data_IF_546901687019
#
_entry.id   IF_546901687019
#
_cell.length_a   1.000
_cell.length_b   1.000
_cell.length_c   1.000
_cell.angle_alpha   90.00
_cell.angle_beta   90.00
_cell.angle_gamma   90.00
#
_symmetry.space_group_name_H-M   'P 1'
#
loop_
_entity.id
_entity.type
_entity.pdbx_description
1 polymer ?
#
# COMPACT_ATOMS: atom_id res chain seq x y z
N UNK A 1 -11.15 -3.10 26.20
CA UNK A 1 -10.79 -2.31 27.27
C UNK A 1 -10.56 -0.84 26.79
N UNK A 2 -11.52 0.54 26.67
CA UNK A 2 -11.33 1.33 26.20
C UNK A 2 -10.22 2.25 26.75
N UNK A 3 -9.48 2.28 25.59
CA UNK A 3 -8.25 3.28 26.06
C UNK A 3 -7.99 4.61 24.91
N UNK A 4 -8.99 5.35 26.02
CA UNK A 4 -9.53 6.69 25.42
C UNK A 4 -7.97 7.74 25.37
N UNK A 5 -7.73 8.02 24.11
CA UNK A 5 -6.71 8.91 24.04
C UNK A 5 -7.62 10.60 23.79
N UNK A 6 -6.64 11.20 24.83
CA UNK A 6 -7.53 12.59 24.93
C UNK A 6 -6.53 13.69 24.40
N UNK A 7 -6.62 14.10 23.44
CA UNK A 7 -5.76 15.41 22.91
C UNK A 7 -6.11 16.78 23.56
N UNK A 8 -5.53 17.89 23.45
CA UNK A 8 -5.93 18.85 23.77
C UNK A 8 -5.30 20.21 23.22
N UNK A 9 -5.91 20.99 22.17
CA UNK A 9 -5.14 22.14 21.46
C UNK A 9 -5.44 23.12 22.86
N UNK A 10 -4.38 23.26 23.20
CA UNK A 10 -4.43 24.25 24.89
C UNK A 10 -3.93 25.27 24.43
N UNK A 11 -4.23 26.04 23.47
CA UNK A 11 -3.79 27.76 22.90
C UNK A 11 -5.30 28.75 23.28
N UNK A 12 -6.43 27.84 23.54
CA UNK A 12 -7.52 28.65 23.11
C UNK A 12 -9.38 28.56 24.26
N UNK A 13 -8.61 27.95 25.65
CA UNK A 13 -9.23 28.44 26.95
C UNK A 13 -9.44 26.75 27.82
N UNK A 14 -8.33 25.91 27.62
CA UNK A 14 -8.38 24.79 28.33
C UNK A 14 -7.02 25.11 29.08
N UNK A 15 -7.57 26.19 30.28
CA UNK A 15 -5.96 26.03 31.22
C UNK A 15 -5.77 24.79 31.82
N UNK A 16 -4.59 23.86 32.20
CA UNK A 16 -4.41 22.90 32.75
C UNK A 16 -3.12 23.00 33.64
N UNK A 17 -3.69 22.73 35.01
CA UNK A 17 -2.74 23.67 36.26
C UNK A 17 -1.54 22.46 35.81
N UNK A 18 -0.03 22.73 36.15
CA UNK A 18 0.84 22.46 35.69
C UNK A 18 1.54 21.87 34.38
N UNK A 19 0.61 22.43 33.56
CA UNK A 19 0.65 22.00 31.93
C UNK A 19 1.40 23.10 31.39
N UNK A 20 1.01 24.64 31.49
CA UNK A 20 1.09 26.05 31.07
C UNK A 20 2.35 26.33 30.84
N UNK A 21 3.27 25.71 31.42
CA UNK A 21 4.58 26.11 31.33
C UNK A 21 5.57 25.00 30.35
N UNK A 22 4.83 24.10 29.94
CA UNK A 22 5.47 23.16 29.14
C UNK A 22 4.79 23.43 27.46
N UNK A 23 4.20 24.12 26.99
CA UNK A 23 3.74 24.68 25.78
C UNK A 23 4.25 25.98 25.46
N UNK A 24 4.99 25.95 24.46
CA UNK A 24 5.86 27.07 23.97
C UNK A 24 5.05 27.27 22.67
N UNK A 25 4.11 27.17 21.95
CA UNK A 25 3.32 27.15 20.63
C UNK A 25 2.07 27.15 20.46
N UNK A 26 1.34 27.68 19.44
CA UNK A 26 0.34 27.36 19.13
C UNK A 26 -0.21 26.36 18.61
N UNK A 27 0.95 25.46 17.57
CA UNK A 27 0.99 24.35 17.34
C UNK A 27 1.41 23.00 18.33
N UNK A 28 1.46 23.28 19.33
CA UNK A 28 2.14 21.99 20.52
C UNK A 28 0.39 21.60 20.70
N UNK A 29 0.51 19.88 20.75
CA UNK A 29 -0.40 19.61 21.24
C UNK A 29 -0.56 18.59 22.62
N UNK A 30 -1.69 18.77 23.23
CA UNK A 30 -1.08 17.76 24.38
C UNK A 30 -1.71 16.61 24.56
N UNK A 31 -1.11 15.79 24.43
CA UNK A 31 -2.08 14.17 24.42
C UNK A 31 -2.01 13.54 25.80
N UNK A 32 -2.54 13.00 26.23
CA UNK A 32 -3.33 12.36 27.76
C UNK A 32 -3.42 10.70 27.12
N UNK A 33 -2.80 10.00 28.05
CA UNK A 33 -3.14 8.73 27.65
C UNK A 33 -3.92 8.00 29.30
N UNK A 34 -4.34 7.64 28.77
CA UNK A 34 -5.71 6.56 29.87
C UNK A 34 -4.68 5.12 30.09
N UNK A 35 -3.23 4.96 31.03
CA UNK A 35 -2.52 3.84 31.55
C UNK A 35 -3.75 3.20 32.54
N UNK A 36 -3.48 2.06 32.75
CA UNK A 36 -4.28 1.20 33.62
C UNK A 36 -3.62 0.96 34.60
N UNK A 37 -2.16 1.33 34.58
CA UNK A 37 -1.63 1.11 35.82
C UNK A 37 -1.54 2.23 37.01
N UNK A 38 -1.63 1.65 38.03
CA UNK A 38 -1.95 2.23 39.11
C UNK A 38 -0.71 2.45 39.97
N UNK A 39 0.20 2.25 39.21
CA UNK A 39 1.72 2.40 40.12
C UNK A 39 2.51 3.40 39.49
N UNK A 40 2.03 4.51 38.92
CA UNK A 40 3.40 5.39 38.23
C UNK A 40 2.95 6.70 38.54
N UNK A 41 3.55 7.66 39.31
CA UNK A 41 3.44 8.55 39.80
C UNK A 41 2.19 9.74 39.03
N UNK A 42 1.56 10.80 39.64
CA UNK A 42 0.76 11.79 38.98
C UNK A 42 1.54 12.77 37.99
N UNK A 43 2.90 12.24 37.52
CA UNK A 43 3.36 13.57 36.51
C UNK A 43 3.58 12.87 35.11
N UNK A 44 3.62 11.02 35.16
CA UNK A 44 3.22 10.73 33.84
C UNK A 44 2.16 10.60 33.05
N UNK A 45 1.10 11.27 33.34
CA UNK A 45 0.13 11.15 32.12
C UNK A 45 -0.29 11.53 31.24
N UNK A 46 1.21 13.16 31.05
CA UNK A 46 0.90 13.57 29.96
C UNK A 46 2.13 13.71 28.92
N UNK A 47 2.02 13.93 27.67
CA UNK A 47 2.70 13.85 26.64
C UNK A 47 2.65 15.24 25.73
N UNK A 48 3.52 16.12 25.90
CA UNK A 48 3.65 17.44 24.86
C UNK A 48 4.10 16.83 23.54
N UNK A 49 3.13 17.11 22.10
CA UNK A 49 3.64 16.18 20.97
C UNK A 49 3.43 17.75 20.23
N UNK A 50 5.49 17.87 20.37
CA UNK A 50 5.59 19.23 19.07
C UNK A 50 6.08 18.44 17.87
N UNK A 51 5.71 19.86 17.25
CA UNK A 51 6.24 19.45 15.34
C UNK A 51 6.26 21.10 15.13
N UNK A 52 6.94 20.69 13.69
CA UNK A 52 6.50 22.42 13.11
C UNK A 52 5.89 22.82 12.62
N UNK A 53 4.60 22.52 13.16
CA UNK A 53 2.87 22.74 12.64
C UNK A 53 1.98 21.66 12.97
N UNK A 54 0.65 22.36 13.67
CA UNK A 54 -0.38 21.61 14.31
C UNK A 54 -0.67 20.55 13.54
N UNK A 55 -0.82 20.16 12.17
CA UNK A 55 -1.01 19.18 11.87
C UNK A 55 0.15 17.54 11.75
N UNK A 56 1.26 18.48 11.78
CA UNK A 56 2.50 17.74 11.92
C UNK A 56 2.52 16.92 13.65
N UNK A 57 2.11 17.55 14.06
CA UNK A 57 2.03 17.30 15.93
C UNK A 57 0.52 16.26 16.02
N UNK A 58 -0.60 16.26 14.72
CA UNK A 58 -1.67 15.42 14.93
C UNK A 58 -1.34 13.95 14.38
N UNK A 59 -0.59 14.47 13.33
CA UNK A 59 0.15 13.18 12.63
C UNK A 59 1.23 12.34 13.63
N UNK A 60 1.73 12.67 14.61
CA UNK A 60 2.65 12.44 15.24
C UNK A 60 1.95 11.61 16.27
N UNK A 61 1.08 11.95 16.80
CA UNK A 61 -0.37 11.56 17.58
C UNK A 61 -0.93 10.82 16.97
N UNK A 62 -1.44 10.22 15.79
CA UNK A 62 -1.76 9.36 14.66
C UNK A 62 -0.81 8.35 14.68
N UNK A 63 0.84 8.11 14.41
CA UNK A 63 1.35 7.51 14.10
C UNK A 63 1.85 6.70 16.40
N UNK A 64 1.76 7.75 17.27
CA UNK A 64 1.86 6.98 18.14
C UNK A 64 0.28 6.12 18.30
N UNK A 65 -0.75 6.63 18.32
CA UNK A 65 -1.88 5.67 18.03
C UNK A 65 -1.59 4.30 17.66
N UNK A 66 -1.43 4.12 16.29
CA UNK A 66 -0.96 3.24 15.50
C UNK A 66 -0.07 1.91 16.15
N UNK A 67 1.13 2.50 16.64
CA UNK A 67 1.97 2.02 17.24
C UNK A 67 1.44 1.24 18.71
N UNK A 68 0.25 1.62 19.06
CA UNK A 68 -0.07 1.14 20.51
C UNK A 68 -1.52 0.40 20.08
N UNK A 69 -2.06 0.26 18.78
CA UNK A 69 -3.26 0.11 18.07
C UNK A 69 -4.24 0.68 18.93
N UNK A 70 -4.41 2.21 19.68
CA UNK A 70 -5.30 2.52 19.88
C UNK A 70 -6.66 3.17 18.76
N UNK A 71 -7.85 3.28 18.72
CA UNK A 71 -8.23 3.43 17.88
C UNK A 71 -9.58 4.64 18.34
N UNK A 72 -9.45 5.53 19.23
CA UNK A 72 -10.09 6.21 20.47
C UNK A 72 -9.67 7.49 20.23
N UNK A 73 -10.28 8.39 19.95
CA UNK A 73 -9.64 9.86 20.47
C UNK A 73 -10.48 10.80 20.58
N UNK A 74 -9.99 11.78 22.10
CA UNK A 74 -11.41 13.02 22.05
C UNK A 74 -10.21 13.57 21.94
N UNK A 75 -11.31 14.29 20.99
CA UNK A 75 -10.18 16.56 20.73
C UNK A 75 -11.21 17.08 21.81
N UNK A 76 -10.39 18.08 22.49
CA UNK A 76 -10.63 18.90 23.26
C UNK A 76 -10.06 20.19 22.38
N UNK A 77 -11.30 21.03 22.13
CA UNK A 77 -10.64 22.54 21.47
C UNK A 77 -11.31 23.55 21.66
N UNK A 78 -11.06 24.81 21.37
CA UNK A 78 -12.15 25.95 21.10
C UNK A 78 -13.01 25.94 20.00
N UNK A 79 -14.15 26.26 20.53
CA UNK A 79 -14.90 26.45 19.32
C UNK A 79 -14.96 26.94 18.00
N UNK A 80 -13.74 28.25 18.16
CA UNK A 80 -13.20 28.53 16.80
C UNK A 80 -12.65 27.55 15.94
N UNK A 81 -11.94 26.21 16.45
CA UNK A 81 -10.99 25.34 15.76
C UNK A 81 -11.80 23.95 15.83
N UNK A 82 -12.98 24.18 16.18
CA UNK A 82 -14.07 22.51 15.90
C UNK A 82 -14.17 22.26 14.75
N UNK A 83 -14.23 23.16 13.72
CA UNK A 83 -14.26 22.92 12.22
C UNK A 83 -12.72 22.13 11.42
N UNK A 84 -12.04 23.15 11.91
CA UNK A 84 -10.77 22.77 11.78
C UNK A 84 -10.39 21.02 11.99
N UNK A 85 -10.48 20.81 13.70
CA UNK A 85 -10.23 19.52 14.11
C UNK A 85 -10.96 18.32 13.67
N UNK A 86 -12.19 18.48 13.29
CA UNK A 86 -13.56 17.80 12.72
C UNK A 86 -12.87 17.68 11.43
N UNK A 87 -12.52 18.23 10.49
CA UNK A 87 -12.06 18.16 8.79
C UNK A 87 -10.77 17.17 8.94
N UNK A 88 -9.66 17.73 9.84
CA UNK A 88 -8.63 17.01 10.10
C UNK A 88 -8.52 15.90 10.71
N UNK A 89 -9.64 15.20 11.48
CA UNK A 89 -10.12 14.20 11.75
C UNK A 89 -10.48 13.26 10.61
N UNK A 90 -11.50 14.03 9.76
CA UNK A 90 -12.21 13.41 8.78
C UNK A 90 -11.46 12.83 7.41
N UNK A 91 -10.41 13.47 6.90
CA UNK A 91 -8.80 13.40 6.14
C UNK A 91 -7.81 12.92 6.59
N UNK A 92 -7.69 12.69 8.33
CA UNK A 92 -6.36 11.80 8.45
C UNK A 92 -6.81 10.49 9.07
N UNK A 93 -7.71 10.63 9.66
CA UNK A 93 -8.10 9.08 10.65
C UNK A 93 -9.22 8.37 10.11
N UNK A 94 -8.76 7.63 9.33
CA UNK A 94 -10.00 6.79 8.67
C UNK A 94 -11.43 6.01 9.75
N UNK A 95 -11.89 5.82 8.95
CA UNK A 95 -13.32 4.63 9.71
C UNK A 95 -13.15 3.81 11.07
N UNK A 96 -11.86 3.55 10.58
CA UNK A 96 -10.81 2.45 11.74
C UNK A 96 -10.75 3.49 13.53
N UNK A 97 -10.70 4.49 13.05
CA UNK A 97 -10.88 5.16 14.46
C UNK A 97 -12.24 5.69 15.30
N UNK A 98 -12.20 5.86 15.87
CA UNK A 98 -13.57 6.60 16.68
C UNK A 98 -13.21 7.91 17.22
N UNK A 99 -13.41 8.93 16.92
CA UNK A 99 -13.32 9.93 17.72
C UNK A 99 -14.58 11.17 17.68
N UNK A 100 -13.85 11.97 18.77
CA UNK A 100 -15.14 12.65 19.16
C UNK A 100 -14.44 14.52 19.37
N UNK A 101 -15.34 15.39 19.04
CA UNK A 101 -14.56 17.01 19.62
C UNK A 101 -15.74 17.31 20.30
N UNK A 102 -14.83 17.53 21.73
CA UNK A 102 -15.81 18.33 22.81
C UNK A 102 -14.69 20.17 22.45
N UNK A 103 -15.97 20.78 22.63
CA UNK A 103 -15.96 22.13 23.11
C UNK A 103 -16.29 22.25 24.48
N UNK A 104 -16.08 23.62 25.04
CA UNK A 104 -16.51 23.76 26.66
C UNK A 104 -18.07 24.48 26.62
N UNK A 105 -18.53 24.16 25.44
CA UNK A 105 -19.97 24.58 25.05
C UNK A 105 -20.59 23.91 23.99
N UNK A 106 -22.02 23.58 24.41
CA UNK A 106 -22.71 22.77 23.27
C UNK A 106 -22.48 23.45 21.80
N UNK A 107 -21.60 22.88 21.20
CA UNK A 107 -21.37 22.94 19.50
C UNK A 107 -21.26 21.73 18.56
N UNK A 108 -21.48 21.64 17.38
CA UNK A 108 -21.97 20.42 16.68
C UNK A 108 -20.72 21.14 15.11
N UNK A 109 -19.28 20.26 15.40
CA UNK A 109 -18.86 20.69 14.20
C UNK A 109 -18.88 20.26 13.07
N UNK A 110 -18.66 21.10 12.23
CA UNK A 110 -19.13 20.68 10.53
C UNK A 110 -17.80 20.68 9.63
N UNK A 111 -17.63 20.11 8.87
CA UNK A 111 -16.97 19.56 7.34
C UNK A 111 -16.66 21.06 6.96
N UNK A 112 -15.46 21.32 6.53
CA UNK A 112 -15.21 23.04 6.18
C UNK A 112 -14.40 22.51 4.88
N UNK A 113 -14.58 22.79 3.73
CA UNK A 113 -13.94 22.23 2.44
C UNK A 113 -12.58 23.39 2.68
N UNK A 114 -12.26 24.40 3.13
CA UNK A 114 -11.36 25.32 3.18
C UNK A 114 -10.24 25.27 3.73
N UNK A 115 -10.42 23.98 4.77
CA UNK A 115 -9.15 23.43 5.21
C UNK A 115 -8.38 21.87 4.50
N UNK A 116 -9.55 21.52 3.90
CA UNK A 116 -9.06 20.45 2.65
C UNK A 116 -7.48 20.93 2.16
N UNK A 117 -7.63 22.05 1.44
CA UNK A 117 -6.53 22.56 0.92
C UNK A 117 -4.94 22.38 1.68
N UNK A 118 -5.89 23.37 2.59
CA UNK A 118 -3.84 23.15 3.70
C UNK A 118 -3.90 21.60 4.44
N UNK A 119 -4.71 20.60 4.64
CA UNK A 119 -4.34 19.19 5.54
C UNK A 119 -3.67 18.18 3.85
N UNK A 120 -4.42 18.78 2.99
CA UNK A 120 -3.56 18.16 1.46
C UNK A 120 -2.47 18.98 1.19
N UNK A 121 -1.49 20.24 1.19
CA UNK A 121 -0.65 20.74 1.34
C UNK A 121 0.33 20.31 2.39
N UNK A 122 -0.12 19.67 3.76
CA UNK A 122 0.76 19.26 4.43
C UNK A 122 1.31 17.85 4.19
N UNK A 123 -0.07 16.99 3.66
CA UNK A 123 0.42 15.54 3.69
C UNK A 123 1.50 15.76 2.51
N UNK A 124 1.18 16.27 1.25
CA UNK A 124 2.03 16.30 0.23
C UNK A 124 3.56 17.00 0.42
N UNK A 125 3.83 17.95 1.49
CA UNK A 125 5.19 18.47 2.11
C UNK A 125 5.87 17.38 3.45
N UNK A 126 4.67 16.91 3.85
CA UNK A 126 4.89 15.95 5.18
C UNK A 126 6.74 14.86 4.39
N UNK A 127 7.71 15.04 5.19
CA UNK A 127 8.93 14.33 5.20
C UNK A 127 9.44 12.73 5.82
N UNK A 128 9.41 12.49 4.81
CA UNK A 128 9.19 10.51 5.46
C UNK A 128 11.07 10.10 5.70
N UNK A 129 10.94 9.33 6.61
CA UNK A 129 12.08 8.32 7.27
C UNK A 129 13.13 8.27 6.05
N UNK A 130 12.43 7.59 4.51
CA UNK A 130 13.12 6.95 3.42
C UNK A 130 12.17 7.42 2.58
N UNK A 131 13.18 7.42 1.23
CA UNK A 131 12.60 7.98 0.01
C UNK A 131 11.81 7.06 -0.83
N UNK A 132 11.48 6.99 -1.82
CA UNK A 132 10.46 6.11 -2.51
C UNK A 132 11.29 5.01 -3.53
N UNK A 133 11.56 4.15 -3.15
CA UNK A 133 12.03 3.01 -3.77
C UNK A 133 11.77 2.17 -4.83
N UNK A 134 12.29 2.10 -6.02
CA UNK A 134 11.51 1.44 -6.82
C UNK A 134 12.90 0.30 -7.69
N UNK A 135 12.21 -0.64 -7.71
CA UNK A 135 12.96 -1.86 -8.25
C UNK A 135 12.87 -1.99 -9.77
N UNK A 136 13.61 -2.60 -10.85
CA UNK A 136 13.15 -2.25 -12.28
C UNK A 136 13.60 -3.59 -12.75
N UNK A 137 12.84 -3.70 -14.39
CA UNK A 137 13.71 -5.08 -15.08
C UNK A 137 14.71 -4.51 -15.78
N UNK A 138 15.61 -5.49 -16.58
CA UNK A 138 16.96 -4.80 -17.27
C UNK A 138 15.79 -5.23 -18.73
N UNK A 139 15.12 -5.63 -18.91
CA UNK A 139 14.62 -5.94 -20.12
C UNK A 139 12.98 -5.34 -20.83
N UNK A 140 12.76 -4.07 -20.13
CA UNK A 140 11.30 -3.83 -20.44
C UNK A 140 12.46 -2.60 -20.84
N UNK A 141 11.38 -1.83 -21.90
CA UNK A 141 12.80 -0.81 -22.66
C UNK A 141 12.23 0.91 -22.24
N UNK A 142 12.69 1.67 -22.33
CA UNK A 142 13.00 2.84 -22.12
C UNK A 142 12.01 3.81 -22.69
N UNK A 143 11.00 3.21 -23.28
CA UNK A 143 9.73 3.77 -23.86
C UNK A 143 8.93 3.59 -23.06
N UNK A 144 8.50 2.75 -21.94
CA UNK A 144 7.90 2.41 -21.04
C UNK A 144 8.24 2.99 -19.59
N UNK A 145 7.56 3.78 -18.75
CA UNK A 145 7.43 3.92 -16.98
C UNK A 145 7.07 2.42 -16.57
N UNK A 146 8.23 2.02 -16.26
CA UNK A 146 7.96 0.78 -15.12
C UNK A 146 8.48 0.60 -13.85
N UNK A 147 8.15 -0.55 -13.39
CA UNK A 147 8.98 -0.89 -11.85
C UNK A 147 7.90 -1.88 -10.62
N UNK A 148 8.51 -2.01 -9.77
CA UNK A 148 8.14 -2.45 -8.78
C UNK A 148 8.35 -1.25 -7.57
N UNK A 149 7.53 -1.15 -6.65
CA UNK A 149 7.67 -0.16 -5.66
C UNK A 149 8.41 -1.12 -4.45
N UNK A 150 8.56 -0.64 -3.62
CA UNK A 150 9.31 -1.06 -2.49
C UNK A 150 8.11 -0.47 -1.70
N UNK A 151 7.63 -1.08 0.06
CA UNK A 151 7.62 0.01 1.31
C UNK A 151 7.90 0.80 1.48
N UNK A 152 9.09 1.47 0.97
CA UNK A 152 9.46 2.65 1.54
C UNK A 152 9.09 3.95 1.22
N UNK A 153 9.03 5.25 1.81
CA UNK A 153 8.79 6.64 1.18
C UNK A 153 7.45 7.17 1.47
N UNK A 154 6.17 6.23 1.86
CA UNK A 154 5.08 6.54 1.81
C UNK A 154 4.34 7.37 3.68
N UNK A 155 3.59 7.46 3.81
CA UNK A 155 2.59 8.20 5.05
C UNK A 155 1.50 7.34 5.38
N UNK A 156 1.52 5.85 5.24
CA UNK A 156 1.37 4.94 6.01
C UNK A 156 1.85 4.73 7.54
N UNK A 157 0.91 4.35 8.36
CA UNK A 157 1.45 4.38 10.14
C UNK A 157 1.39 3.33 10.69
N UNK A 158 -0.18 2.30 10.47
CA UNK A 158 -0.25 1.11 11.27
C UNK A 158 0.70 0.18 10.67
N UNK A 159 0.71 -0.83 12.25
CA UNK A 159 2.05 -1.85 11.79
C UNK A 159 1.54 -3.02 10.69
N UNK A 160 2.77 -3.47 9.85
CA UNK A 160 2.28 -4.28 9.16
C UNK A 160 2.25 -3.01 7.41
N UNK A 161 1.51 -2.04 7.83
CA UNK A 161 1.15 -0.82 6.86
C UNK A 161 2.05 0.19 6.23
N UNK A 162 3.10 0.63 7.25
CA UNK A 162 4.48 1.92 7.37
C UNK A 162 4.87 1.48 6.21
N UNK A 163 5.28 1.92 4.92
CA UNK A 163 5.19 3.13 4.60
C UNK A 163 4.37 3.71 3.27
N UNK A 164 4.86 3.11 2.27
CA UNK A 164 4.24 3.30 1.00
C UNK A 164 3.17 2.24 0.95
N UNK A 165 1.84 2.07 1.37
CA UNK A 165 0.84 1.33 1.10
C UNK A 165 0.39 1.87 0.06
N UNK A 166 0.04 1.38 -1.05
CA UNK A 166 -0.44 0.99 -2.27
C UNK A 166 -1.72 1.16 -2.58
N UNK A 167 -2.81 0.93 -1.22
CA UNK A 167 -3.77 -0.05 -1.52
C UNK A 167 -4.79 0.61 0.30
N UNK A 168 -5.08 2.00 0.34
CA UNK A 168 -5.84 2.75 1.11
C UNK A 168 -7.32 1.89 1.86
N UNK A 169 -7.33 1.69 2.75
CA UNK A 169 -8.73 0.84 2.89
C UNK A 169 -8.65 1.04 4.55
N UNK A 170 -9.71 1.16 5.08
CA UNK A 170 -10.07 1.20 6.39
C UNK A 170 -9.31 0.22 7.51
N UNK A 171 -9.43 -0.81 7.06
CA UNK A 171 -8.91 -2.19 8.17
C UNK A 171 -6.92 -1.93 8.06
N UNK A 172 -6.69 -1.36 7.32
CA UNK A 172 -5.45 -0.67 6.91
C UNK A 172 -4.95 0.55 7.87
N UNK A 173 -6.27 1.27 8.12
CA UNK A 173 -5.94 2.92 8.95
C UNK A 173 -5.32 3.67 8.19
N UNK A 174 -5.66 3.84 6.53
CA UNK A 174 -5.57 4.54 5.85
C UNK A 174 -6.70 5.49 5.15
N UNK A 175 -7.12 6.52 5.48
CA UNK A 175 -8.12 7.34 3.99
C UNK A 175 -7.69 7.29 3.03
N UNK A 176 -8.38 7.75 2.11
CA UNK A 176 -8.29 8.09 0.62
C UNK A 176 -7.35 9.39 0.63
N UNK A 177 -7.18 10.38 1.22
CA UNK A 177 -6.10 11.43 1.18
C UNK A 177 -4.33 10.69 1.41
N UNK A 178 -4.26 9.79 2.24
CA UNK A 178 -2.83 8.61 2.35
C UNK A 178 -2.63 8.10 1.56
N UNK A 179 -3.89 7.22 0.94
CA UNK A 179 -4.20 6.39 -0.58
C UNK A 179 -3.14 7.22 -1.88
N UNK A 180 -4.35 7.96 -1.65
CA UNK A 180 -3.24 9.36 -2.90
C UNK A 180 -2.00 9.84 -3.01
N UNK A 181 -2.04 10.28 -1.40
CA UNK A 181 -0.71 10.88 -1.27
C UNK A 181 0.56 9.24 -1.39
N UNK A 182 0.40 8.15 -1.47
CA UNK A 182 0.86 7.40 -1.52
C UNK A 182 1.69 7.41 -2.96
N UNK A 183 0.33 7.50 -3.51
CA UNK A 183 0.21 7.26 -5.66
C UNK A 183 1.12 8.15 -6.03
N UNK A 184 0.98 9.26 -5.39
CA UNK A 184 1.46 10.75 -6.10
C UNK A 184 3.16 10.58 -5.78
N UNK A 185 3.48 10.42 -4.35
CA UNK A 185 4.99 9.57 -4.35
C UNK A 185 5.46 8.75 -5.55
N UNK A 186 4.98 8.08 -5.32
CA UNK A 186 5.48 6.99 -6.46
C UNK A 186 5.14 7.38 -7.92
N UNK A 187 4.20 7.93 -8.69
CA UNK A 187 4.43 8.88 -9.61
C UNK A 187 5.28 9.67 -9.83
N UNK A 188 5.64 10.78 -8.72
CA UNK A 188 6.55 11.47 -8.98
C UNK A 188 7.89 10.90 -8.70
N UNK A 189 8.39 9.81 -8.35
CA UNK A 189 9.61 9.30 -8.40
C UNK A 189 9.77 8.68 -9.71
N UNK A 190 8.75 7.75 -10.33
CA UNK A 190 8.45 6.85 -11.70
C UNK A 190 8.70 7.65 -12.54
N UNK A 191 7.92 9.45 -12.59
CA UNK A 191 7.71 9.68 -14.05
C UNK A 191 6.36 9.53 -14.70
N UNK A 192 5.32 9.29 -14.08
CA UNK A 192 3.89 8.93 -14.43
C UNK A 192 2.94 9.79 -13.78
N UNK A 193 1.47 10.10 -14.05
CA UNK A 193 0.72 10.93 -14.02
C UNK A 193 -0.02 10.09 -13.01
N UNK A 194 -0.01 10.60 -11.38
CA UNK A 194 -0.69 9.38 -10.74
C UNK A 194 -2.30 9.90 -10.26
N UNK A 195 -2.88 10.60 -11.08
CA UNK A 195 -4.36 10.79 -11.56
C UNK A 195 -4.89 9.91 -12.84
N UNK A 196 -3.82 9.40 -13.39
CA UNK A 196 -4.78 7.92 -14.43
C UNK A 196 -3.71 6.53 -13.99
N UNK A 197 -3.81 6.73 -12.49
CA UNK A 197 -3.31 5.19 -12.00
C UNK A 197 -4.17 4.50 -11.66
N UNK A 198 -4.44 3.29 -12.64
CA UNK A 198 -5.44 2.36 -12.79
C UNK A 198 -4.94 1.13 -12.08
N UNK A 199 -5.48 0.35 -11.11
CA UNK A 199 -4.91 -0.63 -10.09
C UNK A 199 -5.58 -2.19 -10.75
N UNK A 200 -5.26 -3.25 -10.60
CA UNK A 200 -6.27 -4.48 -10.55
C UNK A 200 -6.64 -4.41 -9.12
N UNK A 201 -7.84 -5.09 -8.70
CA UNK A 201 -8.63 -5.04 -7.80
C UNK A 201 -8.17 -6.49 -7.18
N UNK A 202 -7.38 -7.86 -7.48
CA UNK A 202 -6.52 -8.86 -6.92
C UNK A 202 -7.94 -9.60 -6.33
N UNK A 203 -8.70 -10.02 -7.00
CA UNK A 203 -9.57 -11.13 -6.79
C UNK A 203 -9.28 -12.76 -6.75
N UNK A 204 -8.17 -12.88 -7.15
CA UNK A 204 -7.38 -14.09 -7.36
C UNK A 204 -7.68 -14.93 -7.97
N UNK A 205 -8.37 -14.25 -9.56
CA UNK A 205 -8.85 -14.75 -10.40
C UNK A 205 -8.07 -14.90 -11.61
N UNK A 206 -8.18 -14.75 -12.78
CA UNK A 206 -7.26 -14.27 -14.13
C UNK A 206 -8.05 -13.60 -15.16
N UNK A 207 -9.08 -12.54 -14.36
CA UNK A 207 -9.88 -11.50 -15.10
C UNK A 207 -9.21 -10.59 -15.52
N UNK A 208 -9.14 -10.45 -17.24
CA UNK A 208 -8.28 -8.96 -17.63
C UNK A 208 -9.14 -7.90 -18.08
N UNK A 209 -8.59 -6.92 -17.20
CA UNK A 209 -9.49 -5.63 -17.54
C UNK A 209 -8.83 -4.48 -18.80
N UNK A 210 -9.26 -4.83 -20.08
CA UNK A 210 -8.91 -3.77 -21.29
C UNK A 210 -9.22 -2.17 -20.98
N UNK A 211 -8.19 -1.20 -20.78
CA UNK A 211 -8.65 0.29 -20.87
C UNK A 211 -8.81 0.65 -21.69
N UNK A 212 -10.39 1.20 -21.75
CA UNK A 212 -11.04 1.85 -22.65
C UNK A 212 -12.37 1.02 -23.04
N UNK A 213 -12.58 -0.52 -22.92
CA UNK A 213 -13.38 -1.27 -22.25
C UNK A 213 -14.59 -0.88 -20.95
N UNK A 214 -15.63 -1.42 -21.24
CA UNK A 214 -16.46 -1.75 -20.17
C UNK A 214 -15.39 -2.72 -18.82
N UNK A 215 -15.70 -1.73 -17.42
CA UNK A 215 -14.81 -2.40 -16.23
C UNK A 215 -15.03 -3.50 -15.82
N UNK A 216 -14.84 -4.83 -15.91
CA UNK A 216 -15.52 -6.01 -14.83
C UNK A 216 -16.04 -5.63 -13.36
N UNK A 217 -17.33 -6.28 -13.34
CA UNK A 217 -18.09 -5.46 -11.90
C UNK A 217 -17.55 -6.08 -11.14
N UNK A 218 -17.64 -7.56 -11.39
CA UNK A 218 -16.79 -8.74 -10.13
C UNK A 218 -15.21 -8.37 -9.65
N UNK A 219 -14.43 -7.44 -10.29
CA UNK A 219 -12.60 -7.45 -10.18
C UNK A 219 -11.76 -8.30 -11.16
N UNK A 220 -10.79 -7.72 -11.17
CA UNK A 220 -9.71 -8.55 -12.04
C UNK A 220 -8.52 -8.53 -11.94
N UNK A 221 -7.62 -9.16 -12.15
CA UNK A 221 -6.19 -9.21 -11.47
C UNK A 221 -5.14 -8.96 -12.59
N UNK A 222 -5.72 -8.51 -13.60
CA UNK A 222 -5.11 -8.13 -15.00
C UNK A 222 -5.15 -6.62 -15.28
N UNK A 223 -4.73 -6.11 -15.53
CA UNK A 223 -5.22 -4.65 -16.58
C UNK A 223 -4.11 -4.21 -17.73
N UNK A 224 -4.71 -4.25 -18.46
CA UNK A 224 -3.58 -3.92 -20.09
C UNK A 224 -4.21 -2.93 -21.11
N UNK A 225 -3.65 -2.14 -21.28
CA UNK A 225 -3.55 -0.66 -22.38
C UNK A 225 -2.50 -0.32 -23.50
N UNK A 226 -3.07 0.04 -24.53
CA UNK A 226 -2.07 1.19 -25.08
C UNK A 226 -1.87 2.61 -25.41
N UNK A 227 -2.90 3.09 -24.37
CA UNK A 227 -2.76 4.52 -24.27
C UNK A 227 -1.82 5.21 -23.53
N UNK A 228 -1.70 6.28 -23.69
CA UNK A 228 -0.74 7.26 -23.38
C UNK A 228 -0.88 8.09 -22.15
N UNK A 229 -0.13 8.29 -21.16
CA UNK A 229 -0.90 8.99 -19.89
C UNK A 229 -1.69 7.98 -19.13
N UNK A 230 -1.35 6.62 -19.19
CA UNK A 230 -1.96 5.57 -17.97
C UNK A 230 -1.22 5.02 -17.58
N UNK A 231 -1.59 4.70 -16.57
CA UNK A 231 -0.41 3.57 -15.35
C UNK A 231 -1.45 2.69 -15.11
N UNK A 232 -1.08 1.28 -15.68
CA UNK A 232 -1.96 0.30 -14.88
C UNK A 232 -1.04 -0.44 -14.29
N UNK A 233 -1.46 -0.82 -12.79
CA UNK A 233 -0.63 -1.26 -11.86
C UNK A 233 -1.36 -2.22 -11.52
N UNK A 234 -0.73 -3.76 -10.71
CA UNK A 234 -0.81 -4.67 -9.97
C UNK A 234 -0.51 -5.31 -8.34
N UNK A 235 -1.25 -5.09 -7.54
CA UNK A 235 -0.53 -4.81 -6.15
C UNK A 235 -0.53 -6.30 -6.02
N UNK A 236 0.34 -6.48 -5.22
CA UNK A 236 0.96 -7.42 -4.00
C UNK A 236 1.95 -7.14 -2.53
N UNK A 237 1.60 -8.59 -1.85
CA UNK A 237 2.39 -8.56 -0.66
C UNK A 237 2.33 -10.38 -0.51
N UNK A 238 3.37 -10.39 -1.46
CA UNK A 238 3.93 -12.04 -1.58
C UNK A 238 3.36 -12.49 -2.70
N UNK A 239 1.61 -12.41 -3.37
CA UNK A 239 1.43 -12.96 -4.52
C UNK A 239 2.63 -12.63 -5.58
N UNK A 240 2.78 -13.41 -6.54
CA UNK A 240 3.60 -12.74 -7.89
C UNK A 240 2.67 -11.40 -8.43
N UNK A 241 3.51 -10.26 -8.74
CA UNK A 241 3.19 -9.32 -9.73
C UNK A 241 3.92 -9.43 -11.04
N UNK A 242 3.44 -9.51 -12.26
CA UNK A 242 3.97 -8.77 -13.44
C UNK A 242 3.65 -7.80 -14.35
N UNK A 243 4.37 -7.26 -14.96
CA UNK A 243 4.32 -6.84 -16.24
C UNK A 243 4.61 -7.18 -17.55
N UNK A 244 4.09 -6.57 -18.58
CA UNK A 244 3.92 -6.95 -19.76
C UNK A 244 4.42 -5.68 -20.74
N UNK A 245 5.34 -5.75 -21.49
CA UNK A 245 5.38 -4.95 -22.61
C UNK A 245 5.53 -5.21 -23.91
N UNK A 246 5.29 -4.86 -25.02
CA UNK A 246 5.66 -5.15 -26.25
C UNK A 246 6.04 -4.26 -26.78
N UNK A 247 8.01 -4.64 -27.20
CA UNK A 247 8.56 -3.33 -27.68
C UNK A 247 8.18 -3.03 -29.33
N UNK A 248 7.17 -3.57 -29.92
CA UNK A 248 7.28 -3.36 -31.02
C UNK A 248 5.77 -2.28 -31.43
N UNK A 249 5.02 -2.77 -30.53
CA UNK A 249 3.82 -2.02 -29.93
C UNK A 249 3.66 -1.12 -29.11
N UNK A 250 2.51 -0.06 -28.95
CA UNK A 250 2.80 0.54 -27.71
C UNK A 250 1.86 0.07 -26.26
N UNK A 251 1.32 -1.50 -26.48
CA UNK A 251 0.76 -2.44 -25.48
C UNK A 251 2.02 -2.80 -24.94
N UNK A 252 0.91 -2.64 -23.04
CA UNK A 252 1.68 -3.27 -21.96
C UNK A 252 0.08 -3.51 -20.93
N UNK A 253 0.70 -4.13 -19.87
CA UNK A 253 -0.07 -4.24 -18.87
C UNK A 253 0.89 -5.00 -17.67
N UNK A 254 0.05 -5.26 -16.26
CA UNK A 254 0.18 -5.58 -15.23
C UNK A 254 -0.91 -6.76 -14.46
N UNK A 255 -0.26 -7.79 -14.00
CA UNK A 255 -1.02 -8.68 -13.23
C UNK A 255 -0.46 -9.23 -12.10
N UNK A 256 -1.86 -9.49 -11.57
CA UNK A 256 -1.71 -10.15 -10.26
C UNK A 256 -1.70 -11.50 -9.81
N UNK A 257 -0.99 -12.28 -9.86
CA UNK A 257 -1.21 -13.76 -9.87
C UNK A 257 -0.76 -14.53 -8.60
N UNK A 258 -1.53 -14.43 -7.64
CA UNK A 258 -1.55 -15.17 -6.35
C UNK A 258 -1.61 -16.63 -6.63
N UNK A 259 -1.56 -17.93 -5.90
CA UNK A 259 -1.21 -19.19 -6.53
C UNK A 259 -2.65 -19.61 -7.12
N UNK A 260 -3.61 -19.16 -6.18
CA UNK A 260 -5.06 -19.22 -7.39
C UNK A 260 -5.16 -18.82 -8.98
N UNK A 261 -4.89 -17.07 -9.11
CA UNK A 261 -4.25 -16.79 -9.98
C UNK A 261 -3.04 -17.46 -11.07
N UNK A 262 -2.12 -18.16 -10.49
CA UNK A 262 -1.56 -19.29 -11.40
C UNK A 262 -1.77 -20.19 -12.04
N UNK A 263 -2.81 -20.80 -11.46
CA UNK A 263 -3.58 -21.99 -11.43
C UNK A 263 -4.39 -21.51 -13.04
N UNK A 264 -4.92 -20.52 -12.51
CA UNK A 264 -5.84 -19.82 -13.40
C UNK A 264 -5.41 -19.25 -14.50
N UNK A 265 -4.03 -19.34 -14.64
CA UNK A 265 -3.11 -19.14 -16.12
C UNK A 265 -3.41 -17.52 -16.12
N UNK A 266 -3.73 -16.49 -15.12
CA UNK A 266 -3.67 -14.86 -15.24
C UNK A 266 -2.69 -14.41 -16.01
N UNK A 267 -1.74 -14.74 -15.99
CA UNK A 267 -0.09 -14.44 -16.91
C UNK A 267 -0.42 -14.77 -18.58
N UNK A 268 -1.39 -16.29 -19.11
CA UNK A 268 -1.42 -16.34 -20.10
C UNK A 268 -2.58 -15.88 -20.51
N UNK A 269 -3.62 -15.25 -19.62
CA UNK A 269 -4.60 -14.41 -20.10
C UNK A 269 -4.56 -13.36 -20.32
N UNK A 270 -3.32 -12.75 -19.59
CA UNK A 270 -3.01 -11.22 -19.85
C UNK A 270 -2.12 -11.33 -21.41
N UNK A 271 -1.21 -12.04 -21.74
CA UNK A 271 -0.61 -12.30 -23.18
C UNK A 271 -1.28 -12.27 -24.22
N UNK A 272 -2.91 -13.61 -23.97
CA UNK A 272 -4.08 -13.69 -24.97
C UNK A 272 -4.79 -12.21 -25.28
N UNK A 273 -4.98 -11.47 -24.18
CA UNK A 273 -5.71 -10.00 -24.43
C UNK A 273 -4.71 -8.96 -25.06
N UNK A 274 -3.52 -8.95 -25.05
CA UNK A 274 -2.43 -8.37 -25.60
C UNK A 274 -2.20 -8.53 -27.21
N UNK A 275 -2.73 -10.14 -27.21
CA UNK A 275 -2.65 -10.60 -29.13
C UNK A 275 -4.20 -9.86 -29.74
N UNK A 276 -5.25 -10.43 -28.73
CA UNK A 276 -6.27 -10.03 -29.46
C UNK A 276 -6.82 -8.87 -29.60
N UNK A 277 -5.93 -7.91 -28.41
CA UNK A 277 -7.01 -6.42 -28.51
C UNK A 277 -5.82 -5.52 -29.20
N UNK A 278 -4.28 -5.74 -29.09
CA UNK A 278 -3.54 -4.85 -29.99
C UNK A 278 -2.72 -5.57 -30.96
N UNK A 279 -2.70 -6.86 -31.14
CA UNK A 279 -1.86 -7.58 -32.26
C UNK A 279 -0.37 -7.84 -31.56
N UNK A 280 -0.34 -8.28 -30.45
CA UNK A 280 1.16 -8.47 -29.89
C UNK A 280 1.48 -9.63 -30.52
N UNK A 281 3.12 -10.03 -30.19
CA UNK A 281 3.19 -10.96 -30.93
C UNK A 281 3.89 -11.59 -29.93
N UNK A 282 4.32 -12.87 -29.29
CA UNK A 282 4.42 -13.63 -28.25
C UNK A 282 6.43 -12.93 -28.69
N UNK A 283 7.17 -13.03 -29.70
CA UNK A 283 8.37 -12.63 -29.83
C UNK A 283 8.93 -11.32 -29.08
N UNK A 284 7.23 -10.51 -29.39
CA UNK A 284 7.96 -8.84 -28.78
C UNK A 284 7.66 -8.77 -27.43
N UNK A 285 6.68 -9.80 -26.87
CA UNK A 285 6.19 -9.59 -25.48
C UNK A 285 7.23 -10.00 -24.67
N UNK A 286 7.46 -8.80 -23.84
CA UNK A 286 8.85 -8.91 -22.21
C UNK A 286 8.22 -8.72 -20.75
N UNK A 287 8.22 -9.77 -20.33
CA UNK A 287 7.40 -9.77 -18.47
C UNK A 287 8.79 -10.20 -17.86
N UNK A 288 8.38 -8.77 -16.83
CA UNK A 288 9.15 -9.20 -16.19
C UNK A 288 8.26 -9.19 -14.61
N UNK A 289 8.87 -10.22 -13.88
CA UNK A 289 8.54 -10.78 -12.41
C UNK A 289 8.54 -9.97 -11.30
N UNK A 290 8.11 -9.04 -10.68
CA UNK A 290 8.20 -8.38 -9.28
C UNK A 290 8.77 -9.46 -7.88
N UNK A 291 8.85 -8.54 -6.90
CA UNK A 291 8.91 -9.03 -5.65
C UNK A 291 7.77 -9.87 -5.37
N UNK A 292 7.88 -11.20 -4.91
CA UNK A 292 6.72 -12.00 -4.65
C UNK A 292 7.27 -13.00 -3.10
N UNK A 293 6.52 -13.67 -2.75
CA UNK A 293 6.83 -14.91 -1.21
C UNK A 293 7.76 -15.91 -2.19
N UNK A 294 8.81 -15.85 -2.18
CA UNK A 294 9.49 -17.38 -2.76
C UNK A 294 9.64 -18.87 -2.14
N UNK A 295 10.14 -19.73 -2.92
CA UNK A 295 10.05 -21.03 -2.05
C UNK A 295 10.68 -20.84 -1.03
N UNK A 296 11.62 -20.13 -0.27
CA UNK A 296 12.14 -20.21 1.21
C UNK A 296 10.74 -20.17 1.99
N UNK A 297 10.24 -19.02 1.86
CA UNK A 297 9.01 -18.78 2.68
C UNK A 297 7.54 -19.42 2.56
N UNK A 298 7.29 -19.64 0.94
CA UNK A 298 5.87 -20.38 0.92
C UNK A 298 5.55 -21.83 1.18
N UNK A 299 4.97 -22.10 2.25
CA UNK A 299 5.00 -23.16 2.65
C UNK A 299 3.31 -23.73 2.47
N UNK A 300 3.10 -24.79 2.03
CA UNK A 300 2.17 -25.29 1.22
C UNK A 300 1.32 -26.25 2.02
N UNK A 301 -0.32 -27.09 1.89
CA UNK A 301 -0.59 -28.11 1.94
C UNK A 301 -0.09 -29.24 0.94
N UNK A 302 -0.01 -30.63 1.49
CA UNK A 302 0.10 -31.78 0.60
C UNK A 302 -0.45 -31.92 -0.57
N UNK A 303 -1.75 -31.53 -0.10
CA UNK A 303 -2.95 -31.92 -1.19
C UNK A 303 -3.08 -30.69 -2.23
N UNK A 304 -2.79 -29.53 -1.83
CA UNK A 304 -2.30 -27.95 -2.72
C UNK A 304 -1.47 -28.13 -3.77
N UNK A 305 -0.30 -28.65 -3.15
CA UNK A 305 1.24 -28.23 -3.45
C UNK A 305 1.34 -29.19 -4.77
N UNK A 306 0.34 -30.71 -5.15
CA UNK A 306 0.22 -31.45 -5.76
C UNK A 306 -0.68 -30.81 -6.84
N UNK A 307 -1.64 -29.89 -6.87
CA UNK A 307 -1.78 -28.90 -7.85
C UNK A 307 -0.76 -28.42 -9.06
N UNK A 308 -0.07 -28.03 -8.58
CA UNK A 308 1.58 -27.71 -9.43
C UNK A 308 1.80 -28.37 -10.34
N UNK A 309 2.12 -29.97 -9.82
CA UNK A 309 3.07 -30.56 -10.86
C UNK A 309 2.62 -31.37 -11.91
N UNK A 310 1.59 -30.76 -12.90
CA UNK A 310 1.08 -30.76 -14.04
C UNK A 310 2.07 -29.42 -14.83
N UNK A 311 2.03 -28.63 -14.43
CA UNK A 311 2.74 -27.28 -14.66
C UNK A 311 4.80 -27.82 -14.66
N UNK A 312 4.75 -27.58 -13.32
CA UNK A 312 6.49 -28.25 -13.06
C UNK A 312 6.65 -29.07 -11.56
N UNK A 313 6.58 -30.08 -11.92
CA UNK A 313 7.28 -31.09 -10.44
C UNK A 313 8.36 -30.04 -10.08
N UNK A 314 9.09 -29.64 -10.38
CA UNK A 314 10.12 -28.72 -10.39
C UNK A 314 9.98 -27.52 -9.35
N UNK A 315 8.67 -27.15 -9.00
CA UNK A 315 8.20 -26.22 -8.40
C UNK A 315 8.03 -26.53 -7.06
N UNK A 316 8.03 -28.05 -6.80
CA UNK A 316 7.92 -28.17 -5.45
C UNK A 316 8.85 -28.58 -4.87
N UNK A 317 9.14 -27.80 -3.77
CA UNK A 317 10.45 -28.14 -3.14
C UNK A 317 9.94 -28.19 -1.75
N UNK A 318 10.84 -29.89 -1.43
CA UNK A 318 10.56 -30.59 -0.42
C UNK A 318 12.36 -30.36 0.40
N UNK A 319 12.26 -29.71 1.67
CA UNK A 319 13.71 -28.76 2.54
C UNK A 319 13.60 -30.21 3.38
N UNK A 320 14.93 -30.39 3.89
CA UNK A 320 14.95 -31.33 5.14
C UNK A 320 15.10 -30.48 6.63
N UNK A 321 13.52 -32.20 7.03
CA UNK A 321 13.11 -31.57 8.16
C UNK A 321 12.14 -30.69 8.26
N UNK A 322 11.53 -30.78 7.09
CA UNK A 322 10.20 -29.83 6.78
C UNK A 322 8.85 -30.72 6.49
N UNK A 323 7.93 -31.15 7.07
CA UNK A 323 6.89 -31.80 6.97
C UNK A 323 5.68 -31.36 5.60
N UNK A 324 5.68 -30.23 5.58
CA UNK A 324 5.35 -29.76 3.96
C UNK A 324 5.90 -29.13 3.20
N UNK A 325 5.91 -28.97 2.21
CA UNK A 325 6.35 -28.98 0.71
C UNK A 325 6.28 -27.40 0.58
N UNK A 326 7.19 -26.65 0.16
CA UNK A 326 7.55 -24.81 -0.68
C UNK A 326 6.60 -25.18 -2.12
N UNK A 327 6.26 -23.95 -2.46
CA UNK A 327 6.02 -24.09 -3.82
C UNK A 327 7.02 -22.74 -4.51
N UNK A 328 7.67 -23.00 -5.37
CA UNK A 328 8.12 -21.99 -6.00
C UNK A 328 7.21 -21.40 -7.37
N UNK A 329 6.28 -20.10 -6.74
CA UNK A 329 5.59 -19.66 -7.57
C UNK A 329 6.34 -18.82 -8.80
N UNK A 330 7.29 -18.57 -8.56
CA UNK A 330 8.63 -17.57 -10.03
C UNK A 330 8.60 -18.76 -11.47
N UNK A 331 8.93 -20.14 -10.65
CA UNK A 331 9.05 -20.98 -11.31
C UNK A 331 7.69 -21.47 -11.97
N UNK A 332 6.51 -21.44 -11.60
CA UNK A 332 5.71 -22.01 -12.21
C UNK A 332 5.20 -21.12 -13.59
N UNK A 333 4.74 -19.71 -12.60
CA UNK A 333 4.49 -18.78 -13.57
C UNK A 333 5.34 -18.58 -15.01
N UNK A 334 6.67 -19.06 -14.75
CA UNK A 334 7.57 -19.30 -15.70
C UNK A 334 7.36 -19.98 -16.72
N UNK A 335 7.44 -21.31 -16.31
CA UNK A 335 7.01 -22.33 -16.94
C UNK A 335 6.31 -22.26 -18.02
N UNK A 336 4.63 -21.65 -17.39
CA UNK A 336 3.74 -21.42 -18.28
C UNK A 336 3.72 -20.44 -19.15
N UNK A 337 4.74 -19.62 -19.26
CA UNK A 337 5.00 -18.43 -19.92
C UNK A 337 5.89 -19.08 -21.23
N UNK A 338 6.67 -19.59 -20.81
CA UNK A 338 7.63 -20.20 -21.76
C UNK A 338 7.02 -21.65 -22.45
N UNK A 339 6.37 -22.81 -21.87
CA UNK A 339 5.44 -23.50 -22.22
C UNK A 339 3.96 -23.06 -23.76
N UNK A 340 4.11 -21.72 -23.29
CA UNK A 340 2.75 -21.02 -23.90
C UNK A 340 3.43 -19.77 -25.49
N UNK A 341 4.44 -19.92 -25.41
CA UNK A 341 6.04 -19.65 -26.78
C UNK A 341 6.36 -17.92 -26.31
N UNK A 342 6.05 -17.62 -24.91
CA UNK A 342 7.25 -16.60 -25.12
C UNK A 342 8.55 -17.22 -24.72
N UNK A 343 9.87 -16.17 -25.45
CA UNK A 343 10.91 -16.99 -25.23
C UNK A 343 11.76 -16.94 -24.03
N UNK A 344 12.46 -17.46 -23.58
CA UNK A 344 12.96 -17.41 -22.10
C UNK A 344 13.84 -16.28 -22.01
N UNK A 345 14.15 -15.87 -22.73
CA UNK A 345 15.23 -14.32 -23.29
C UNK A 345 13.87 -12.97 -23.06
N UNK A 346 13.22 -13.03 -22.70
CA UNK A 346 11.87 -12.53 -23.02
C UNK A 346 11.22 -12.28 -21.52
N UNK A 347 11.75 -12.92 -20.64
CA UNK A 347 11.32 -13.31 -18.72
C UNK A 347 12.45 -12.99 -18.11
N UNK A 348 12.31 -11.75 -17.56
CA UNK A 348 12.96 -11.54 -16.40
C UNK A 348 12.19 -11.62 -14.81
N UNK A 349 12.66 -12.86 -14.56
CA UNK A 349 12.51 -13.35 -13.39
C UNK A 349 13.64 -13.39 -11.89
N UNK A 350 14.77 -12.71 -11.92
CA UNK A 350 15.79 -11.89 -11.56
C UNK A 350 16.10 -11.09 -10.74
N UNK A 351 15.78 -9.75 -12.06
CA UNK A 351 16.21 -8.02 -11.54
C UNK A 351 15.62 -7.59 -10.52
N UNK A 352 14.31 -8.48 -10.02
CA UNK A 352 13.29 -7.61 -9.23
C UNK A 352 12.34 -8.55 -8.02
N UNK A 353 12.92 -9.88 -8.35
CA UNK A 353 12.65 -11.23 -7.84
C UNK A 353 12.57 -11.75 -6.74
N UNK A 354 12.96 -10.58 -5.58
CA UNK A 354 13.41 -10.84 -4.46
C UNK A 354 11.97 -11.63 -3.07
N UNK A 355 12.32 -12.44 -2.54
CA UNK A 355 11.19 -13.00 -1.67
C UNK A 355 10.54 -11.53 -0.53
N UNK A 356 9.39 -11.22 -0.53
CA UNK A 356 8.77 -10.34 -0.11
C UNK A 356 8.60 -10.32 1.71
N UNK A 357 8.75 -12.08 2.11
CA UNK A 357 8.42 -12.40 3.45
C UNK A 357 10.00 -12.04 4.03
N UNK A 358 11.45 -12.85 3.10
CA UNK A 358 12.65 -12.24 3.70
C UNK A 358 13.29 -11.17 3.90
N UNK A 359 12.23 -10.06 3.09
CA UNK A 359 13.55 -8.82 2.92
C UNK A 359 12.07 -7.85 3.82
N UNK A 360 11.71 -7.81 5.08
CA UNK A 360 10.96 -7.12 5.35
C UNK A 360 11.22 -5.37 5.76
N UNK A 361 12.19 -5.25 5.68
CA UNK A 361 12.54 -3.83 5.15
C UNK A 361 12.74 -3.12 3.63
N UNK A 362 12.44 -4.58 2.58
CA UNK A 362 11.79 -4.01 1.59
C UNK A 362 10.35 -3.52 1.14
N UNK A 363 9.43 -5.07 1.19
CA UNK A 363 8.31 -5.37 1.29
C UNK A 363 7.72 -5.61 2.25
N UNK A 364 6.16 -5.10 1.76
CA UNK A 364 5.15 -6.37 2.48
C UNK A 364 4.87 -7.58 2.49
N UNK A 365 4.25 -7.99 3.11
CA UNK A 365 4.47 -9.40 3.27
C UNK A 365 2.71 -9.89 4.29
N UNK A 366 2.28 -10.72 3.59
CA UNK A 366 0.81 -10.77 4.18
C UNK A 366 1.07 -12.39 5.34
N UNK A 367 2.14 -13.40 4.67
CA UNK A 367 2.39 -14.00 5.69
C UNK A 367 3.53 -14.18 6.67
N UNK A 368 3.94 -12.83 6.50
CA UNK A 368 5.05 -12.13 7.70
C UNK A 368 4.11 -11.51 8.67
N UNK A 369 3.38 -10.61 7.85
CA UNK A 369 2.92 -9.40 8.72
C UNK A 369 1.41 -9.43 9.57
N UNK A 370 0.85 -10.74 8.56
CA UNK A 370 -1.07 -10.76 9.14
C UNK A 370 -1.50 -9.66 8.68
N UNK A 371 -2.78 -9.49 9.41
CA UNK A 371 -3.92 -8.72 9.18
C UNK A 371 -4.06 -7.54 10.42
N UNK A 372 -3.61 -6.14 9.82
CA UNK A 372 -3.80 -5.67 8.44
C UNK A 372 -2.15 -5.61 7.69
N UNK A 373 -2.06 -5.78 6.38
CA UNK A 373 -0.92 -5.52 5.95
C UNK A 373 -0.75 -4.45 4.59
N UNK A 374 -0.14 -3.70 4.33
CA UNK A 374 0.38 -2.80 3.49
C UNK A 374 0.78 -3.53 2.23
N UNK A 375 0.47 -2.90 0.50
CA UNK A 375 1.09 -3.41 -0.55
C UNK A 375 1.69 -2.32 -1.30
N UNK A 376 2.77 -3.42 -1.91
CA UNK A 376 3.72 -3.17 -2.98
C UNK A 376 2.84 -2.62 -4.19
N UNK A 377 3.26 -2.81 -5.73
CA UNK A 377 2.56 -2.77 -6.88
C UNK A 377 4.36 -2.93 -7.79
N UNK A 378 3.51 -3.81 -8.95
CA UNK A 378 4.09 -3.87 -10.18
C UNK A 378 3.42 -2.56 -10.78
N UNK A 379 4.30 -1.42 -11.72
CA UNK A 379 3.46 -0.61 -12.40
C UNK A 379 3.96 -0.91 -13.71
N UNK A 380 3.40 -0.27 -15.00
CA UNK A 380 3.79 0.24 -16.09
C UNK A 380 2.79 0.82 -16.64
N UNK A 381 3.10 2.01 -17.75
CA UNK A 381 2.46 2.87 -18.45
C UNK A 381 3.83 3.39 -19.24
N UNK A 382 3.31 3.90 -20.77
CA UNK A 382 3.90 4.72 -22.06
C UNK A 382 4.57 5.68 -21.72
N UNK A 383 5.85 6.10 -22.10
CA UNK A 383 6.18 7.51 -21.50
C UNK A 383 5.16 8.46 -22.88
#
# INVERSE_FOLDING_TARGET
MDKNTVLIDTFDGYKIDNVDELIDSTDDLLLIQNSKDNNTEQNSRFTVIKDSSRLGAFYQVKIRMDSNMYSDITILCSKAKANLWFTICKEILSTAYKWEIKTGNEYVPIYDESYYTEIQAFVSSYQTKDEVEILKSNIIDDKFIHGFSTRKGGLSTAKGVSSLNMTAANIKRDTEMIGRENIRRLGMKAGFNPKSFLRARAVHGNTVYVVGKEEPKDGYDCIISNQKDITVAAPGADCVTMIFADHETPAFGACHSGWKGTLAKACIETVKKMQDEYGSKLENIRVALGPSIGPCCLEFAEEDAALFKSINENSIIRKEGKAKPFIDLHLVNRTLLETHGIKPSNIDDKSATLCTSCHPELFFSYRRDGIPFGNQVGFIALK
#
